data_IF_273259730824
#
_entry.id   IF_273259730824
#
_cell.length_a   1.000
_cell.length_b   1.000
_cell.length_c   1.000
_cell.angle_alpha   90.00
_cell.angle_beta   90.00
_cell.angle_gamma   90.00
#
_symmetry.space_group_name_H-M   'P 1'
#
loop_
_entity.id
_entity.type
_entity.pdbx_description
1 polymer ?
#
# COMPACT_ATOMS: atom_id res chain seq x y z
N UNK A 1 -7.52 -1.85 -27.80
CA UNK A 1 -6.42 -1.11 -28.30
C UNK A 1 -6.13 -0.83 -26.57
N UNK A 2 -6.68 -0.31 -25.18
CA UNK A 2 -5.75 0.69 -24.12
C UNK A 2 -5.55 -1.09 -23.59
N UNK A 3 -5.91 -2.23 -23.46
CA UNK A 3 -5.45 -2.59 -22.52
C UNK A 3 -3.69 -3.64 -23.27
N UNK A 4 -3.90 -3.66 -24.50
CA UNK A 4 -3.01 -4.11 -25.39
C UNK A 4 -1.58 -3.06 -25.30
N UNK A 5 -2.41 -1.61 -25.09
CA UNK A 5 -0.56 -0.69 -25.01
C UNK A 5 -0.53 -0.76 -23.58
N UNK A 6 -1.14 -1.15 -22.30
CA UNK A 6 -0.69 -1.78 -21.28
C UNK A 6 -0.01 -2.97 -20.77
N UNK A 7 -0.42 -4.06 -21.75
CA UNK A 7 0.29 -5.11 -21.46
C UNK A 7 1.60 -5.42 -22.31
N UNK A 8 1.99 -3.97 -23.42
CA UNK A 8 2.87 -4.28 -24.34
C UNK A 8 3.86 -3.30 -23.72
N UNK A 9 3.60 -2.19 -22.81
CA UNK A 9 3.98 -1.56 -21.80
C UNK A 9 5.10 -2.22 -20.50
N UNK A 10 3.38 -2.77 -19.92
CA UNK A 10 3.85 -4.07 -19.10
C UNK A 10 5.27 -4.91 -19.59
N UNK A 11 5.53 -5.70 -20.53
CA UNK A 11 5.99 -6.65 -21.04
C UNK A 11 7.48 -6.05 -21.35
N UNK A 12 7.35 -4.41 -21.50
CA UNK A 12 8.74 -3.98 -21.73
C UNK A 12 9.62 -3.38 -20.54
N UNK A 13 8.36 -2.77 -19.84
CA UNK A 13 9.01 -2.22 -18.19
C UNK A 13 9.45 -3.56 -17.41
N UNK A 14 8.90 -4.92 -17.56
CA UNK A 14 9.46 -5.98 -16.83
C UNK A 14 10.93 -6.45 -17.05
N UNK A 15 11.15 -6.05 -18.06
CA UNK A 15 12.74 -5.90 -18.21
C UNK A 15 13.70 -5.00 -17.56
N UNK A 16 13.58 -3.82 -16.96
CA UNK A 16 13.87 -2.84 -16.64
C UNK A 16 13.55 -2.47 -14.86
N UNK A 17 12.76 -3.44 -14.78
CA UNK A 17 11.96 -3.19 -12.76
C UNK A 17 12.52 -3.65 -11.96
N UNK A 18 12.96 -3.41 -11.18
CA UNK A 18 13.32 -4.40 -9.54
C UNK A 18 11.75 -4.17 -8.73
N UNK A 19 11.85 -5.16 -8.34
CA UNK A 19 10.12 -5.90 -7.69
C UNK A 19 10.34 -4.62 -6.26
N UNK A 20 9.56 -4.95 -5.60
CA UNK A 20 9.15 -3.93 -4.26
C UNK A 20 9.99 -4.31 -3.34
N UNK A 21 10.11 -5.46 -2.66
CA UNK A 21 11.42 -5.99 -1.92
C UNK A 21 12.83 -5.42 -2.53
N UNK A 22 13.34 -5.33 -3.62
CA UNK A 22 14.70 -4.61 -4.21
C UNK A 22 14.01 -3.03 -4.29
N UNK A 23 13.43 -2.38 -4.32
CA UNK A 23 13.25 -1.20 -4.19
C UNK A 23 13.26 -0.37 -2.88
N UNK A 24 12.46 -1.28 -2.07
CA UNK A 24 12.99 -1.31 -0.38
C UNK A 24 13.56 -1.61 0.14
N UNK A 25 14.65 -2.83 -0.41
CA UNK A 25 15.99 -2.92 0.38
C UNK A 25 15.70 -4.38 1.15
N UNK A 26 16.74 -5.29 0.97
CA UNK A 26 16.65 -6.66 1.56
C UNK A 26 16.72 -6.34 3.26
N UNK A 27 17.38 -5.43 3.78
CA UNK A 27 17.55 -4.72 5.55
C UNK A 27 16.14 -4.37 5.86
N UNK A 28 14.98 -3.92 5.17
CA UNK A 28 13.80 -3.09 5.71
C UNK A 28 12.50 -4.32 5.07
N UNK A 29 12.90 -5.27 4.32
CA UNK A 29 12.08 -5.99 3.96
C UNK A 29 12.28 -7.53 5.50
N UNK A 30 13.65 -7.52 5.45
CA UNK A 30 13.62 -8.34 6.70
C UNK A 30 13.36 -8.01 8.62
N UNK A 31 13.24 -6.55 8.39
CA UNK A 31 13.05 -5.92 9.74
C UNK A 31 11.59 -5.84 9.84
N UNK A 32 10.71 -5.58 8.43
CA UNK A 32 9.01 -6.06 8.34
C UNK A 32 8.69 -7.48 9.22
N UNK A 33 9.47 -8.44 8.72
CA UNK A 33 9.23 -9.68 8.64
C UNK A 33 9.58 -10.21 10.04
N UNK A 34 11.03 -10.17 10.91
CA UNK A 34 10.72 -9.91 12.02
C UNK A 34 10.18 -8.72 12.97
N UNK A 35 10.05 -8.21 12.42
CA UNK A 35 8.94 -6.99 13.75
C UNK A 35 7.21 -7.58 13.67
N UNK A 36 6.69 -8.01 12.08
CA UNK A 36 5.72 -8.96 12.51
C UNK A 36 5.51 -10.24 13.42
N UNK A 37 6.76 -11.12 13.33
CA UNK A 37 6.88 -12.12 14.09
C UNK A 37 7.03 -12.04 15.37
N UNK A 38 7.67 -10.86 15.74
CA UNK A 38 7.79 -10.63 17.33
C UNK A 38 6.42 -10.12 17.81
N UNK A 39 5.60 -9.38 17.15
CA UNK A 39 4.39 -7.99 17.19
C UNK A 39 3.43 -9.82 17.72
N UNK A 40 3.37 -10.79 16.86
CA UNK A 40 2.65 -12.14 16.77
C UNK A 40 3.18 -13.21 18.43
N UNK A 41 4.38 -12.79 18.18
CA UNK A 41 4.82 -14.25 19.90
C UNK A 41 4.15 -12.85 20.45
N UNK A 42 5.19 -11.39 20.90
CA UNK A 42 4.44 -10.64 21.97
C UNK A 42 2.86 -10.87 22.27
N UNK A 43 2.25 -10.61 21.48
CA UNK A 43 1.05 -10.63 21.92
C UNK A 43 -0.10 -12.25 22.33
N UNK A 44 0.57 -13.50 22.71
CA UNK A 44 0.20 -14.42 23.13
C UNK A 44 1.08 -14.42 24.28
N UNK A 45 1.98 -13.47 24.28
CA UNK A 45 3.10 -13.41 25.56
C UNK A 45 2.22 -12.31 26.57
N UNK A 46 1.06 -11.86 25.90
CA UNK A 46 0.66 -10.62 26.81
C UNK A 46 -0.48 -11.40 27.50
N UNK A 47 -0.91 -12.41 26.93
CA UNK A 47 -2.00 -13.31 27.75
C UNK A 47 -1.79 -13.89 29.12
N UNK A 48 -0.16 -14.68 29.08
CA UNK A 48 0.01 -15.24 30.10
C UNK A 48 1.13 -14.42 31.32
N UNK A 49 1.92 -13.24 30.58
CA UNK A 49 2.69 -12.58 31.96
C UNK A 49 2.06 -11.75 32.57
N UNK A 50 2.29 -10.54 31.71
CA UNK A 50 1.93 -9.31 32.23
C UNK A 50 1.24 -7.90 31.39
N UNK A 51 0.56 -7.21 32.02
CA UNK A 51 0.02 -6.08 31.38
C UNK A 51 1.30 -5.22 31.03
N UNK A 52 2.67 -5.04 31.31
CA UNK A 52 4.04 -4.77 31.05
C UNK A 52 3.92 -4.32 29.83
N UNK A 53 3.99 -5.68 29.21
CA UNK A 53 4.41 -6.14 27.57
C UNK A 53 3.41 -5.46 26.55
N UNK A 54 1.96 -4.48 27.22
CA UNK A 54 1.55 -3.74 26.34
C UNK A 54 1.92 -2.31 25.83
N UNK A 55 3.07 -2.03 27.13
CA UNK A 55 3.90 -1.17 26.44
C UNK A 55 4.91 -1.14 25.33
N UNK A 56 5.19 -2.40 25.11
CA UNK A 56 5.89 -3.19 24.10
C UNK A 56 5.53 -3.68 23.19
N UNK A 57 4.13 -3.27 22.83
CA UNK A 57 3.15 -3.87 21.84
C UNK A 57 3.12 -2.21 21.36
N UNK A 58 2.33 -1.32 22.04
CA UNK A 58 2.57 -0.06 21.52
C UNK A 58 3.68 0.27 20.77
N UNK A 59 4.94 0.17 21.34
CA UNK A 59 6.54 0.52 21.23
C UNK A 59 6.48 0.04 19.36
N UNK A 60 5.86 -1.39 19.37
CA UNK A 60 6.02 -2.35 18.45
C UNK A 60 5.03 -1.77 16.91
N UNK A 61 3.80 -1.50 17.16
CA UNK A 61 2.86 -0.84 16.33
C UNK A 61 3.44 0.45 15.95
N UNK A 62 3.73 1.27 16.56
CA UNK A 62 4.83 2.24 16.45
C UNK A 62 5.40 2.44 15.13
N UNK A 63 6.59 1.12 15.82
CA UNK A 63 7.26 0.81 14.56
C UNK A 63 6.93 0.20 13.38
N UNK A 64 5.94 -0.44 13.30
CA UNK A 64 5.64 -0.73 12.30
C UNK A 64 4.52 0.14 11.14
N UNK A 65 4.49 1.35 11.65
CA UNK A 65 3.50 2.26 11.03
C UNK A 65 4.86 3.18 10.28
N UNK A 66 5.70 3.29 11.18
CA UNK A 66 6.85 4.10 10.71
C UNK A 66 7.72 3.35 9.20
N UNK A 67 7.59 1.78 9.62
CA UNK A 67 7.73 1.03 8.44
C UNK A 67 7.16 1.60 7.48
N UNK A 68 6.11 1.16 7.61
CA UNK A 68 4.81 1.43 6.39
C UNK A 68 4.89 2.53 5.68
N UNK A 69 5.26 3.86 6.47
CA UNK A 69 5.49 5.17 5.37
C UNK A 69 6.57 5.26 5.14
N UNK A 70 7.72 4.55 5.51
CA UNK A 70 8.74 4.33 4.89
C UNK A 70 9.05 3.84 3.66
N UNK A 71 8.11 2.66 3.50
CA UNK A 71 7.93 2.03 2.45
C UNK A 71 7.20 2.63 1.35
N UNK A 72 6.02 3.31 1.82
CA UNK A 72 5.51 4.05 0.73
C UNK A 72 6.16 5.58 0.09
N UNK A 73 7.45 5.85 0.96
CA UNK A 73 7.84 7.19 0.26
C UNK A 73 9.25 6.43 -0.18
N UNK A 74 9.81 5.53 -0.04
CA UNK A 74 10.79 4.64 -1.14
C UNK A 74 10.49 4.47 -2.37
N UNK A 75 9.13 3.72 -2.69
CA UNK A 75 8.03 3.07 -3.76
C UNK A 75 7.71 4.74 -4.51
N UNK A 76 7.15 5.77 -3.43
CA UNK A 76 7.28 7.00 -3.71
C UNK A 76 8.04 7.43 -5.22
N UNK A 77 9.19 7.78 -4.56
CA UNK A 77 10.36 8.00 -4.73
C UNK A 77 11.24 7.20 -6.03
N UNK A 78 11.44 6.11 -6.05
CA UNK A 78 11.82 5.52 -7.09
C UNK A 78 10.60 5.25 -8.55
N UNK A 79 8.94 5.81 -8.27
CA UNK A 79 8.56 6.00 -9.28
C UNK A 79 9.08 7.08 -10.32
N UNK A 80 9.16 8.49 -9.32
CA UNK A 80 9.94 9.55 -9.90
C UNK A 80 10.74 9.45 -10.76
N UNK A 81 11.78 8.39 -10.25
CA UNK A 81 13.05 8.34 -10.84
C UNK A 81 13.21 7.57 -12.51
N UNK A 82 11.79 6.89 -12.63
CA UNK A 82 11.82 6.20 -14.28
C UNK A 82 11.12 6.91 -14.97
N UNK A 83 10.39 7.97 -14.48
CA UNK A 83 9.49 8.23 -15.87
C UNK A 83 10.12 8.69 -16.72
N UNK A 84 10.75 10.25 -16.27
CA UNK A 84 12.26 10.64 -17.25
C UNK A 84 12.63 9.59 -18.97
N UNK A 85 13.14 8.04 -18.13
CA UNK A 85 13.57 7.15 -19.33
C UNK A 85 12.48 6.48 -20.39
N UNK A 86 11.24 6.21 -19.86
CA UNK A 86 10.72 5.35 -20.50
C UNK A 86 9.59 6.55 -21.52
N UNK A 87 9.77 7.72 -21.44
CA UNK A 87 8.89 8.84 -22.23
C UNK A 87 8.94 8.56 -23.46
N UNK A 88 10.00 8.54 -24.00
CA UNK A 88 10.30 8.55 -25.61
C UNK A 88 9.96 7.19 -26.18
N UNK A 89 10.29 6.21 -25.49
CA UNK A 89 9.58 5.05 -26.35
C UNK A 89 8.25 5.05 -25.99
N UNK A 90 7.16 5.70 -25.06
CA UNK A 90 6.00 5.71 -25.03
C UNK A 90 6.05 6.94 -25.88
N UNK A 91 5.62 7.70 -26.47
CA UNK A 91 5.80 8.76 -27.25
C UNK A 91 5.52 8.48 -28.76
N UNK A 92 6.87 7.28 -29.01
CA UNK A 92 6.91 6.64 -30.27
C UNK A 92 5.94 5.63 -30.64
N UNK A 93 5.34 4.56 -29.16
CA UNK A 93 4.34 4.19 -29.12
C UNK A 93 3.28 4.47 -29.54
N UNK A 94 2.71 5.42 -28.56
CA UNK A 94 1.27 6.13 -28.79
C UNK A 94 1.29 7.13 -29.97
N UNK A 95 2.05 7.05 -31.06
CA UNK A 95 1.81 7.80 -32.00
C UNK A 95 1.56 7.21 -33.06
N UNK A 96 2.75 6.00 -33.03
CA UNK A 96 2.58 4.80 -34.00
C UNK A 96 0.99 4.17 -34.22
N UNK A 97 0.09 4.01 -32.90
CA UNK A 97 -1.13 3.73 -32.34
C UNK A 97 -1.96 4.90 -33.10
N UNK A 98 -1.61 6.24 -33.28
CA UNK A 98 -2.50 7.27 -33.93
C UNK A 98 -2.74 8.21 -32.85
N UNK A 99 -2.02 8.35 -32.01
CA UNK A 99 -2.28 9.56 -31.13
C UNK A 99 -1.53 10.74 -31.55
N UNK A 100 -2.44 11.79 -31.80
CA UNK A 100 -1.99 13.00 -32.89
C UNK A 100 -2.45 14.37 -32.14
N UNK A 101 -3.79 14.28 -31.90
CA UNK A 101 -3.79 15.41 -31.12
C UNK A 101 -4.33 15.10 -29.00
N UNK A 102 -3.50 16.20 -28.52
CA UNK A 102 -3.23 16.40 -26.97
C UNK A 102 -4.68 15.91 -26.19
N UNK A 103 -5.63 16.13 -26.74
CA UNK A 103 -7.04 15.77 -26.06
C UNK A 103 -6.80 13.96 -26.33
N UNK A 104 -6.55 13.22 -27.13
CA UNK A 104 -6.24 12.00 -26.91
C UNK A 104 -5.24 11.35 -25.89
N UNK A 105 -4.22 12.04 -25.94
CA UNK A 105 -3.59 11.87 -24.54
C UNK A 105 -4.10 12.30 -23.53
N UNK A 106 -4.53 13.59 -23.31
CA UNK A 106 -5.41 13.87 -21.82
C UNK A 106 -6.52 12.02 -21.77
N UNK A 107 -7.51 12.36 -22.13
CA UNK A 107 -8.59 11.54 -22.47
C UNK A 107 -8.17 9.95 -21.44
N UNK A 108 -6.87 9.45 -22.55
CA UNK A 108 -6.02 8.38 -22.22
C UNK A 108 -5.51 8.40 -21.10
N UNK A 109 -4.99 9.12 -20.39
CA UNK A 109 -4.08 9.41 -18.92
C UNK A 109 -5.43 9.54 -17.71
N UNK A 110 -6.32 9.89 -18.35
CA UNK A 110 -7.69 9.81 -16.93
C UNK A 110 -8.12 8.50 -17.55
N UNK A 111 -8.21 7.81 -18.56
CA UNK A 111 -8.72 6.37 -18.38
C UNK A 111 -7.81 5.55 -17.48
N UNK A 112 -6.25 5.71 -17.60
CA UNK A 112 -5.51 4.92 -16.77
C UNK A 112 -5.13 4.95 -15.72
N UNK A 113 -5.17 6.58 -15.40
CA UNK A 113 -5.46 6.43 -13.70
C UNK A 113 -6.26 6.03 -12.91
N UNK A 114 -7.84 6.08 -13.69
CA UNK A 114 -8.93 5.31 -13.19
C UNK A 114 -8.74 4.07 -13.42
N UNK A 115 -7.81 2.67 -14.29
CA UNK A 115 -7.33 1.57 -14.60
C UNK A 115 -6.46 1.10 -13.51
N UNK A 116 -5.57 2.47 -13.08
CA UNK A 116 -4.55 2.25 -12.12
C UNK A 116 -5.35 2.09 -10.22
N UNK A 117 -6.38 2.92 -10.48
CA UNK A 117 -6.49 3.46 -9.13
C UNK A 117 -7.90 1.88 -8.71
N UNK A 118 -8.73 1.46 -9.75
CA UNK A 118 -9.18 0.54 -9.81
C UNK A 118 -8.20 -1.13 -9.33
N UNK A 119 -7.10 -1.38 -9.63
CA UNK A 119 -6.34 -2.51 -9.35
C UNK A 119 -5.46 -1.89 -8.44
N UNK A 120 -5.16 -0.84 -7.89
CA UNK A 120 -4.65 -0.57 -6.17
C UNK A 120 -5.31 -0.69 -5.12
N UNK A 121 -4.61 -1.77 -4.45
CA UNK A 121 -5.25 -2.55 -3.31
C UNK A 121 -4.49 -1.98 -1.96
N UNK A 122 -5.63 -0.89 -1.77
CA UNK A 122 -5.76 -0.37 -0.42
C UNK A 122 -6.48 -0.71 1.02
N UNK A 123 -6.11 -1.14 1.98
CA UNK A 123 -7.02 -1.91 3.12
C UNK A 123 -6.75 -0.93 4.15
N UNK A 124 -7.94 -0.45 4.61
CA UNK A 124 -8.57 0.12 5.33
C UNK A 124 -9.19 -0.50 6.49
N UNK A 125 -8.73 -0.82 7.51
CA UNK A 125 -9.56 -1.59 8.79
C UNK A 125 -9.65 -0.75 9.35
N UNK A 126 -9.87 0.59 9.48
CA UNK A 126 -10.10 1.39 10.52
C UNK A 126 -11.83 1.35 11.43
N UNK A 127 -12.63 0.89 10.37
CA UNK A 127 -14.14 0.63 10.09
C UNK A 127 -13.76 -0.45 11.61
N UNK A 128 -13.19 -1.78 11.26
CA UNK A 128 -13.20 -2.61 12.35
C UNK A 128 -12.70 -2.63 13.79
N UNK A 129 -11.80 -1.67 14.01
CA UNK A 129 -11.48 -1.13 15.30
C UNK A 129 -12.76 -0.51 15.57
N UNK A 130 -13.64 0.44 15.33
CA UNK A 130 -14.76 0.94 15.85
C UNK A 130 -15.74 -0.35 16.13
N UNK A 131 -15.90 -1.75 15.68
CA UNK A 131 -16.70 -2.48 15.63
C UNK A 131 -16.08 -3.37 16.80
N UNK A 132 -14.83 -3.37 16.88
CA UNK A 132 -14.21 -4.05 18.12
C UNK A 132 -14.40 -3.44 19.25
N UNK A 133 -14.29 -2.29 19.42
CA UNK A 133 -14.44 -1.40 20.42
C UNK A 133 -16.06 -1.57 21.01
N UNK A 134 -16.94 -1.37 19.91
CA UNK A 134 -18.08 -1.23 20.27
C UNK A 134 -18.56 -2.67 20.93
N UNK A 135 -17.89 -3.91 20.52
CA UNK A 135 -18.31 -5.69 21.48
C UNK A 135 -17.94 -4.85 22.15
N UNK A 136 -16.52 -4.76 22.49
CA UNK A 136 -15.61 -4.66 24.07
C UNK A 136 -16.91 -3.99 25.22
N UNK A 137 -17.05 -2.71 24.69
CA UNK A 137 -17.78 -1.85 25.59
C UNK A 137 -19.39 -2.61 25.79
N UNK A 138 -20.31 -3.17 25.26
CA UNK A 138 -21.18 -3.93 24.94
C UNK A 138 -21.17 -5.38 25.86
N UNK A 139 -19.72 -6.15 25.57
CA UNK A 139 -19.83 -7.02 26.51
C UNK A 139 -19.09 -6.48 28.01
N UNK A 140 -18.72 -5.74 28.42
CA UNK A 140 -18.47 -5.08 29.48
C UNK A 140 -19.62 -4.56 30.15
N UNK A 141 -20.79 -3.89 29.58
CA UNK A 141 -21.74 -3.96 30.14
C UNK A 141 -23.11 -4.80 30.43
N UNK A 142 -23.24 -5.81 29.95
CA UNK A 142 -23.57 -6.89 30.40
C UNK A 142 -23.25 -7.75 31.33
N UNK A 143 -21.68 -7.98 31.77
CA UNK A 143 -21.07 -8.44 33.01
C UNK A 143 -21.16 -8.28 34.23
N UNK A 144 -22.26 -8.87 34.96
CA UNK A 144 -22.18 -8.58 36.23
C UNK A 144 -21.39 -9.14 37.15
N UNK A 145 -20.84 -9.90 36.52
CA UNK A 145 -19.46 -11.14 37.46
C UNK A 145 -18.19 -10.24 37.45
N UNK A 146 -17.82 -9.92 38.25
CA UNK A 146 -16.48 -9.06 38.64
C UNK A 146 -15.41 -9.83 37.98
N UNK A 147 -15.74 -11.26 38.73
CA UNK A 147 -14.05 -12.09 38.26
C UNK A 147 -13.78 -12.50 37.06
N UNK A 148 -14.47 -12.37 36.04
CA UNK A 148 -13.86 -12.54 34.41
C UNK A 148 -13.65 -11.14 34.07
N UNK A 149 -14.12 -9.95 34.34
CA UNK A 149 -14.11 -8.63 33.80
C UNK A 149 -12.49 -8.42 33.66
N UNK A 150 -11.43 -8.86 34.48
CA UNK A 150 -9.73 -8.47 33.52
C UNK A 150 -9.44 -9.04 32.73
N UNK A 151 -9.93 -10.51 32.90
CA UNK A 151 -9.87 -11.23 31.45
C UNK A 151 -10.75 -10.52 30.08
N UNK A 152 -11.38 -10.33 29.91
CA UNK A 152 -12.18 -9.78 28.88
C UNK A 152 -11.33 -8.70 28.55
N UNK A 153 -11.37 -7.59 29.70
CA UNK A 153 -10.48 -6.41 29.19
C UNK A 153 -9.05 -6.68 28.79
N UNK A 154 -8.44 -7.60 29.25
CA UNK A 154 -7.28 -8.23 28.83
C UNK A 154 -7.56 -8.58 27.22
N UNK A 155 -8.37 -9.24 27.21
CA UNK A 155 -8.69 -10.08 25.46
C UNK A 155 -9.22 -9.25 24.55
N UNK A 156 -10.07 -7.75 24.87
CA UNK A 156 -10.73 -6.83 24.34
C UNK A 156 -9.61 -6.16 24.26
N UNK A 157 -8.26 -5.90 24.97
CA UNK A 157 -6.96 -4.87 24.72
C UNK A 157 -6.19 -5.53 23.42
N UNK A 158 -6.27 -6.61 23.87
CA UNK A 158 -5.47 -7.85 22.61
C UNK A 158 -5.95 -7.68 21.06
N UNK A 159 -7.37 -7.54 21.29
CA UNK A 159 -7.99 -7.56 19.71
C UNK A 159 -7.88 -6.46 19.16
N UNK A 160 -8.06 -5.34 19.56
CA UNK A 160 -7.57 -3.82 19.53
C UNK A 160 -6.13 -3.68 18.69
N UNK A 161 -5.45 -4.02 19.08
CA UNK A 161 -3.98 -4.24 19.31
C UNK A 161 -3.62 -4.78 17.77
N UNK A 162 -4.11 -6.29 17.68
CA UNK A 162 -4.13 -7.19 16.48
C UNK A 162 -4.69 -6.39 15.48
N UNK A 163 -5.85 -5.62 15.84
CA UNK A 163 -6.30 -4.62 14.17
C UNK A 163 -5.86 -3.80 14.10
N UNK A 164 -5.38 -2.72 14.87
CA UNK A 164 -4.38 -1.72 14.51
C UNK A 164 -2.87 -2.48 13.97
N UNK A 165 -2.46 -3.27 14.38
CA UNK A 165 -1.36 -3.95 13.83
C UNK A 165 -1.18 -4.88 12.07
N UNK A 166 -2.88 -5.50 11.99
CA UNK A 166 -2.75 -5.52 10.68
C UNK A 166 -2.67 -4.64 9.52
N UNK A 167 -3.38 -3.61 10.15
CA UNK A 167 -3.34 -2.48 9.01
C UNK A 167 -2.45 -2.10 8.39
N UNK A 168 -1.11 -1.82 8.97
CA UNK A 168 -0.11 -1.24 8.56
C UNK A 168 0.88 -2.29 7.96
N UNK A 169 0.41 -4.22 8.61
CA UNK A 169 1.08 -5.23 8.19
C UNK A 169 0.38 -5.68 6.37
N UNK A 170 -0.95 -5.69 6.76
CA UNK A 170 -1.61 -5.97 5.00
C UNK A 170 -1.28 -5.35 4.29
N UNK A 171 -1.16 -3.49 4.27
CA UNK A 171 -0.51 -2.20 3.41
C UNK A 171 0.38 -2.66 3.07
N UNK A 172 1.68 -2.82 3.88
CA UNK A 172 3.38 -3.00 3.76
C UNK A 172 3.37 -3.96 3.00
N UNK A 173 2.47 -5.08 3.52
CA UNK A 173 3.20 -6.46 2.03
C UNK A 173 2.16 -6.00 0.54
N UNK A 174 1.09 -5.50 0.95
CA UNK A 174 0.54 -5.39 -0.41
C UNK A 174 1.29 -4.25 -1.10
N UNK A 175 2.13 -3.28 -0.63
CA UNK A 175 2.52 -2.41 -0.92
C UNK A 175 3.49 -2.81 -1.89
N UNK A 176 4.51 -3.82 -1.57
CA UNK A 176 5.69 -4.35 -1.31
C UNK A 176 5.55 -5.47 -2.48
N UNK A 177 4.24 -6.33 -2.29
CA UNK A 177 4.51 -7.25 -3.57
C UNK A 177 3.14 -7.46 -4.05
N UNK A 178 2.11 -6.73 -4.32
CA UNK A 178 0.63 -6.86 -4.90
C UNK A 178 0.18 -5.86 -6.19
N UNK A 179 0.69 -4.17 -5.15
CA UNK A 179 0.11 -3.81 -6.09
C UNK A 179 1.48 -2.69 -7.53
N UNK A 180 2.36 -3.54 -7.38
CA UNK A 180 3.00 -3.53 -8.65
C UNK A 180 2.30 -3.59 -10.21
N UNK A 181 1.58 -4.10 -10.10
CA UNK A 181 0.24 -3.45 -11.81
C UNK A 181 -0.32 -2.58 -11.56
N UNK A 182 -0.81 -1.82 -10.54
CA UNK A 182 -1.69 -0.52 -10.54
C UNK A 182 -0.26 0.56 -10.38
N UNK A 183 0.51 -0.06 -9.97
CA UNK A 183 2.10 0.83 -10.15
C UNK A 183 2.11 1.14 -11.53
N UNK A 184 2.84 -0.09 -12.15
CA UNK A 184 3.20 0.34 -13.91
C UNK A 184 1.73 1.27 -14.60
N UNK A 185 0.57 0.88 -14.53
CA UNK A 185 -0.14 1.52 -14.96
C UNK A 185 -0.63 3.49 -14.29
N UNK A 186 -0.33 3.00 -13.12
CA UNK A 186 -0.02 4.76 -13.05
C UNK A 186 1.23 5.81 -13.49
N UNK A 187 2.61 5.09 -13.82
CA UNK A 187 3.75 5.66 -14.05
C UNK A 187 3.09 5.49 -15.83
N UNK A 188 2.68 5.01 -16.18
CA UNK A 188 2.02 5.09 -17.63
C UNK A 188 1.25 6.34 -17.69
N UNK A 189 0.15 6.44 -16.80
CA UNK A 189 -0.48 7.47 -16.69
C UNK A 189 -0.04 8.58 -16.81
N UNK A 190 0.71 8.96 -15.95
CA UNK A 190 1.78 10.19 -15.58
C UNK A 190 2.68 10.56 -16.95
N UNK A 191 3.50 9.76 -17.60
CA UNK A 191 4.34 9.74 -19.19
C UNK A 191 3.37 10.18 -19.97
N UNK A 192 1.74 9.88 -20.02
CA UNK A 192 0.65 10.11 -21.17
C UNK A 192 0.51 11.67 -20.61
N UNK A 193 0.08 11.79 -19.19
CA UNK A 193 -0.38 13.41 -19.01
C UNK A 193 1.09 14.21 -19.47
N UNK A 194 2.15 14.47 -18.94
CA UNK A 194 3.48 15.10 -19.78
C UNK A 194 3.43 15.23 -21.16
N UNK A 195 3.18 14.04 -21.89
CA UNK A 195 3.10 14.09 -23.14
C UNK A 195 1.51 14.49 -23.87
N UNK A 196 0.64 15.13 -22.95
CA UNK A 196 -0.16 15.83 -23.23
C UNK A 196 0.24 17.32 -23.38
N UNK A 197 1.06 18.01 -21.95
CA UNK A 197 1.00 19.02 -21.93
C UNK A 197 2.05 19.41 -22.90
N UNK A 198 3.17 18.59 -23.53
CA UNK A 198 3.57 19.04 -24.34
C UNK A 198 3.40 18.73 -25.69
N UNK A 199 2.09 18.20 -26.40
CA UNK A 199 1.28 17.95 -27.51
C UNK A 199 0.29 19.38 -27.35
N UNK A 200 0.12 20.03 -26.28
CA UNK A 200 -0.52 20.77 -26.09
C UNK A 200 -0.37 22.77 -26.35
N UNK A 201 1.53 22.02 -26.19
CA UNK A 201 1.88 23.63 -26.55
C UNK A 201 2.27 23.93 -27.81
N UNK A 202 2.39 22.60 -28.67
CA UNK A 202 2.49 22.41 -30.08
C UNK A 202 1.92 22.57 -31.06
N UNK A 203 0.26 22.98 -30.09
CA UNK A 203 -0.85 22.79 -31.40
C UNK A 203 -1.51 24.20 -30.94
N UNK A 204 -0.58 24.68 -30.13
CA UNK A 204 -0.80 26.44 -30.13
C UNK A 204 0.06 27.46 -31.23
#
# INVERSE_FOLDING_TARGET
MIDNIIENYKKYRKKTLKKGYQIVGIPLTLSFFGLLLITILNFFLILEYNNWLILIEIFLVIILWRINKKVDNLLRISWSNNEGKLKDYIACYLKDEGFIRSQQFKDFSVILREKSKQKHKKYDLNPYIAMVVAIIIFTLSLLTNDSLRPLIVTVAICCIFIVISINPMVNTFTNIFLNRDSEIIYELANIVDELYFEASIKEL
#
